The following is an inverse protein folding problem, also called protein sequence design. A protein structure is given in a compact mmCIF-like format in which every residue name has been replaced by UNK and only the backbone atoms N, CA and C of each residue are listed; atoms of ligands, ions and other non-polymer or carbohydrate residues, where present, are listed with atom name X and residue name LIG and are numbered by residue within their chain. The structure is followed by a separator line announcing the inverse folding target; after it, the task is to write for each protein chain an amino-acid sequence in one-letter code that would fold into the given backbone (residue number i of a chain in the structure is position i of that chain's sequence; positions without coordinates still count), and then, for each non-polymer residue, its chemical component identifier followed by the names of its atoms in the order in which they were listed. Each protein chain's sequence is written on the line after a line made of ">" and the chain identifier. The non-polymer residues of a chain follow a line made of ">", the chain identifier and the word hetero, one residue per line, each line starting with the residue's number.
data_IF_325901475921
#
_entry.id   IF_325901475921
#
_cell.length_a   1.000
_cell.length_b   1.000
_cell.length_c   1.000
_cell.angle_alpha   90.00
_cell.angle_beta   90.00
_cell.angle_gamma   90.00
#
_symmetry.space_group_name_H-M   'P 1'
#
loop_
_entity.id
_entity.type
_entity.pdbx_description
1 polymer ?
#
# COMPACT_ATOMS: atom_id res chain seq x y z
N UNK A 1 -27.79 -4.79 30.92
CA UNK A 1 -27.92 -4.28 29.88
C UNK A 1 -27.17 -4.75 28.81
N UNK A 2 -27.07 -6.37 28.72
CA UNK A 2 -26.19 -6.99 27.79
C UNK A 2 -26.64 -7.09 26.17
N UNK A 3 -26.21 -6.28 25.62
CA UNK A 3 -26.48 -6.64 23.83
C UNK A 3 -25.70 -7.43 23.12
N UNK A 4 -25.45 -8.99 23.50
CA UNK A 4 -24.34 -9.76 22.86
C UNK A 4 -24.40 -9.89 21.30
N UNK A 5 -25.38 -9.43 20.70
CA UNK A 5 -25.21 -9.08 19.10
C UNK A 5 -24.75 -8.04 18.53
N UNK A 6 -24.39 -6.45 19.55
CA UNK A 6 -23.77 -5.80 19.80
C UNK A 6 -22.29 -5.69 19.51
N UNK A 7 -21.90 -6.47 19.89
CA UNK A 7 -20.28 -7.03 19.61
C UNK A 7 -20.06 -7.29 18.26
N UNK A 8 -20.83 -8.62 17.55
CA UNK A 8 -20.87 -9.24 16.44
C UNK A 8 -21.20 -8.22 15.27
N UNK A 9 -21.89 -7.33 15.16
CA UNK A 9 -22.17 -6.51 14.43
C UNK A 9 -21.17 -5.49 14.33
N UNK A 10 -20.40 -4.86 15.69
CA UNK A 10 -19.27 -3.90 15.07
C UNK A 10 -18.25 -5.23 14.71
N UNK A 11 -17.72 -6.20 14.78
CA UNK A 11 -16.71 -7.17 14.64
C UNK A 11 -17.14 -7.51 12.60
N UNK A 12 -18.11 -7.48 12.62
CA UNK A 12 -18.41 -8.02 10.74
C UNK A 12 -18.52 -6.70 10.17
N UNK A 13 -18.40 -5.46 10.20
CA UNK A 13 -18.31 -4.26 10.10
C UNK A 13 -16.39 -3.77 9.88
N UNK A 14 -16.15 -3.97 11.19
CA UNK A 14 -14.88 -3.54 10.98
C UNK A 14 -13.71 -5.32 10.03
N UNK A 15 -14.51 -6.03 10.11
CA UNK A 15 -13.65 -6.82 8.96
C UNK A 15 -14.06 -6.79 7.41
N UNK A 16 -15.56 -6.27 7.33
CA UNK A 16 -15.48 -5.86 6.15
C UNK A 16 -15.13 -4.82 5.98
N UNK A 17 -14.71 -3.61 6.39
CA UNK A 17 -14.34 -2.67 6.41
C UNK A 17 -12.54 -2.74 5.67
N UNK A 18 -11.89 -3.30 6.27
CA UNK A 18 -10.66 -3.89 6.02
C UNK A 18 -10.19 -5.14 5.11
N UNK A 19 -11.28 -6.11 4.71
CA UNK A 19 -11.24 -7.16 3.93
C UNK A 19 -11.63 -5.75 2.37
N UNK A 20 -12.56 -4.76 2.40
CA UNK A 20 -12.53 -4.20 1.21
C UNK A 20 -11.04 -3.07 1.36
N UNK A 21 -11.07 -2.78 2.11
CA UNK A 21 -9.47 -2.39 1.84
C UNK A 21 -8.63 -3.27 1.31
N UNK A 22 -7.90 -4.08 1.98
CA UNK A 22 -7.13 -4.88 1.05
C UNK A 22 -7.72 -5.27 -0.21
N UNK A 23 -8.42 -5.30 -0.30
CA UNK A 23 -9.38 -5.90 -1.82
C UNK A 23 -8.75 -5.55 -2.87
N UNK A 24 -8.61 -3.55 -2.68
CA UNK A 24 -9.02 -2.50 -3.46
C UNK A 24 -7.09 -2.38 -3.63
N UNK A 25 -6.61 -2.60 -2.50
CA UNK A 25 -5.14 -3.11 -2.90
C UNK A 25 -4.43 -3.88 -3.80
N UNK A 26 -5.20 -5.25 -3.37
CA UNK A 26 -4.84 -6.05 -4.07
C UNK A 26 -5.24 -5.96 -5.64
N UNK A 27 -6.13 -5.96 -5.98
CA UNK A 27 -6.61 -5.37 -7.66
C UNK A 27 -6.09 -4.15 -7.85
N UNK A 28 -5.17 -3.46 -6.91
CA UNK A 28 -4.48 -2.23 -7.78
C UNK A 28 -3.52 -2.87 -8.16
N UNK A 29 -2.68 -3.91 -7.46
CA UNK A 29 -1.32 -4.10 -7.53
C UNK A 29 -1.60 -5.54 -8.92
N UNK A 30 -2.36 -6.32 -8.24
CA UNK A 30 -2.58 -7.02 -9.49
C UNK A 30 -3.11 -6.37 -11.04
N UNK A 31 -3.22 -4.95 -11.70
CA UNK A 31 -3.50 -4.42 -12.31
C UNK A 31 -2.16 -3.71 -13.00
N UNK A 32 -1.63 -3.68 -12.15
CA UNK A 32 -0.16 -2.86 -11.97
C UNK A 32 0.72 -3.60 -12.63
N UNK A 33 0.80 -4.69 -12.09
CA UNK A 33 2.04 -5.93 -12.39
C UNK A 33 1.38 -6.59 -13.84
N UNK A 34 -0.21 -6.93 -13.97
CA UNK A 34 -0.16 -7.30 -15.48
C UNK A 34 -0.06 -5.66 -16.04
N UNK A 35 0.07 -4.70 -15.93
CA UNK A 35 0.63 -3.32 -17.31
C UNK A 35 1.65 -3.95 -17.56
N UNK A 36 2.43 -3.79 -16.30
CA UNK A 36 4.38 -3.90 -16.18
C UNK A 36 4.72 -4.94 -17.28
N UNK A 37 4.24 -6.33 -16.84
CA UNK A 37 4.52 -7.48 -17.44
C UNK A 37 3.96 -7.55 -19.01
N UNK A 38 2.78 -6.69 -19.36
CA UNK A 38 2.30 -6.43 -20.29
C UNK A 38 3.03 -5.36 -21.25
N UNK A 39 3.32 -4.25 -20.63
CA UNK A 39 4.44 -3.08 -21.65
C UNK A 39 5.67 -3.66 -22.10
N UNK A 40 6.25 -4.80 -21.05
CA UNK A 40 7.57 -4.81 -20.97
C UNK A 40 7.85 -6.28 -21.69
N UNK A 41 7.10 -7.64 -21.84
CA UNK A 41 7.44 -8.55 -22.30
C UNK A 41 6.31 -9.02 -23.68
N UNK A 42 5.14 -8.10 -23.57
CA UNK A 42 4.18 -8.49 -24.74
C UNK A 42 3.86 -6.82 -25.87
N UNK A 43 4.74 -6.32 -25.78
CA UNK A 43 4.29 -4.86 -26.10
C UNK A 43 2.92 -4.51 -27.10
N UNK A 44 3.23 -5.51 -28.32
CA UNK A 44 2.31 -5.80 -29.45
C UNK A 44 0.89 -6.93 -29.97
N UNK A 45 1.10 -7.75 -28.53
CA UNK A 45 0.01 -8.21 -28.25
C UNK A 45 -1.60 -7.62 -27.44
N UNK A 46 -2.71 -7.66 -28.22
CA UNK A 46 -3.62 -7.20 -27.64
C UNK A 46 -4.46 -8.45 -27.01
N UNK A 47 -4.65 -8.66 -26.19
CA UNK A 47 -5.61 -9.47 -25.61
C UNK A 47 -6.57 -9.40 -25.36
N UNK A 48 -8.07 -10.05 -25.30
CA UNK A 48 -9.61 -9.99 -25.69
C UNK A 48 -10.07 -9.57 -23.56
N UNK A 49 -10.41 -8.45 -23.54
CA UNK A 49 -10.82 -8.08 -22.46
C UNK A 49 -11.26 -9.27 -21.32
N UNK A 50 -11.46 -10.22 -21.52
CA UNK A 50 -12.24 -11.62 -20.84
C UNK A 50 -11.10 -11.95 -20.48
N UNK A 51 -10.10 -12.29 -21.22
CA UNK A 51 -8.92 -12.75 -21.54
C UNK A 51 -7.62 -11.97 -20.19
N UNK A 52 -7.52 -10.88 -20.25
CA UNK A 52 -7.27 -9.66 -19.58
C UNK A 52 -7.60 -10.08 -17.88
N UNK A 53 -8.64 -10.04 -18.14
CA UNK A 53 -9.35 -9.49 -16.31
C UNK A 53 -9.22 -11.26 -15.52
N UNK A 54 -9.01 -12.74 -16.10
CA UNK A 54 -8.82 -13.72 -15.66
C UNK A 54 -7.56 -13.30 -15.68
N UNK A 55 -6.73 -12.95 -16.45
CA UNK A 55 -4.97 -13.02 -15.66
C UNK A 55 -4.54 -12.16 -14.28
N UNK A 56 -5.67 -10.97 -14.82
CA UNK A 56 -5.25 -10.19 -13.24
C UNK A 56 -6.12 -10.76 -11.88
N UNK A 57 -7.32 -11.39 -12.31
CA UNK A 57 -7.88 -12.36 -11.38
C UNK A 57 -6.73 -13.15 -10.84
N UNK A 58 -6.41 -13.93 -11.91
CA UNK A 58 -5.28 -14.99 -11.03
C UNK A 58 -4.17 -14.46 -10.22
N UNK A 59 -3.44 -13.67 -11.10
CA UNK A 59 -2.33 -12.84 -9.88
C UNK A 59 -2.73 -12.10 -8.57
N UNK A 60 -4.17 -11.51 -8.78
CA UNK A 60 -4.81 -10.97 -7.30
C UNK A 60 -4.90 -11.96 -6.21
N UNK A 61 -5.54 -13.41 -7.29
CA UNK A 61 -5.63 -14.53 -5.29
C UNK A 61 -4.03 -15.28 -5.59
N UNK A 62 -3.42 -15.35 -6.58
CA UNK A 62 -2.06 -15.90 -5.81
C UNK A 62 -1.19 -14.71 -4.70
N UNK A 63 -1.46 -13.26 -5.25
CA UNK A 63 -0.52 -12.38 -4.13
C UNK A 63 -1.70 -12.34 -3.04
N UNK A 64 -2.90 -12.63 -2.93
CA UNK A 64 -3.62 -12.46 -1.54
C UNK A 64 -3.59 -13.79 -0.94
N UNK A 65 -3.05 -15.30 -1.31
CA UNK A 65 -2.63 -16.40 -0.87
C UNK A 65 -0.97 -16.02 -0.32
N UNK A 66 -0.16 -15.18 -0.89
CA UNK A 66 1.12 -14.56 -0.48
C UNK A 66 1.17 -13.86 0.53
N UNK A 67 0.18 -12.98 1.08
CA UNK A 67 0.16 -12.10 1.52
C UNK A 67 -0.45 -12.89 2.90
N UNK A 68 -0.90 -14.23 2.95
CA UNK A 68 -0.62 -14.49 4.38
C UNK A 68 0.41 -15.36 4.98
N UNK A 69 1.40 -15.84 4.68
CA UNK A 69 2.89 -16.00 4.52
C UNK A 69 3.18 -15.03 5.58
N UNK A 70 3.57 -13.96 5.66
CA UNK A 70 4.11 -13.06 6.71
C UNK A 70 3.71 -13.00 8.10
N UNK A 71 1.93 -13.11 8.48
CA UNK A 71 1.62 -13.24 9.53
C UNK A 71 2.08 -13.97 10.73
N UNK A 72 2.62 -15.46 10.21
CA UNK A 72 3.56 -16.06 11.28
C UNK A 72 4.94 -15.18 11.82
N UNK A 73 5.11 -14.99 10.72
CA UNK A 73 6.97 -14.38 11.10
C UNK A 73 6.46 -12.62 11.93
N UNK A 74 5.31 -11.47 11.38
CA UNK A 74 5.13 -10.41 12.42
C UNK A 74 4.91 -10.58 13.66
N UNK A 75 4.29 -11.79 14.40
CA UNK A 75 4.63 -12.25 15.48
C UNK A 75 6.07 -12.47 16.41
N UNK A 76 6.90 -12.36 15.60
CA UNK A 76 8.05 -12.50 16.47
C UNK A 76 8.62 -11.17 15.92
N UNK A 77 8.27 -10.13 14.93
CA UNK A 77 9.22 -9.16 14.86
C UNK A 77 8.58 -7.68 15.79
N UNK A 78 8.82 -7.74 17.14
CA UNK A 78 8.72 -7.05 18.20
C UNK A 78 8.89 -5.45 17.82
N UNK A 79 9.94 -4.60 17.80
CA UNK A 79 10.28 -3.41 17.84
C UNK A 79 10.26 -2.89 16.31
N UNK A 80 10.98 -4.42 15.37
CA UNK A 80 11.28 -4.44 14.07
C UNK A 80 10.20 -4.05 13.25
N UNK A 81 8.78 -4.73 13.64
CA UNK A 81 7.48 -4.33 12.74
C UNK A 81 6.93 -3.00 13.10
N UNK A 82 6.92 -2.81 14.05
CA UNK A 82 6.79 -1.17 14.53
C UNK A 82 7.73 0.27 13.48
N UNK A 83 9.16 0.08 13.56
CA UNK A 83 10.00 0.60 12.50
C UNK A 83 9.54 0.16 11.04
N UNK A 84 9.61 -0.87 10.84
CA UNK A 84 8.63 -1.23 9.21
C UNK A 84 7.02 -0.02 9.10
N UNK A 85 6.18 -0.27 10.15
CA UNK A 85 5.24 0.27 10.40
C UNK A 85 5.29 2.25 9.66
N UNK A 86 6.26 2.80 10.58
CA UNK A 86 6.71 4.17 10.79
C UNK A 86 6.87 4.25 9.69
N UNK A 87 8.35 3.70 8.75
CA UNK A 87 8.50 3.89 7.95
C UNK A 87 7.24 3.87 6.13
N UNK A 88 6.57 2.98 6.57
CA UNK A 88 5.31 3.16 5.80
C UNK A 88 4.62 3.87 5.57
N UNK A 89 4.27 4.45 7.02
CA UNK A 89 3.58 5.90 7.34
C UNK A 89 4.13 7.04 6.57
N UNK A 90 5.61 7.21 6.80
CA UNK A 90 6.47 8.27 6.32
C UNK A 90 6.65 8.34 4.75
N UNK A 91 6.08 7.09 3.84
CA UNK A 91 5.90 7.11 2.79
C UNK A 91 4.76 7.44 2.01
N UNK A 92 3.91 7.06 2.71
CA UNK A 92 2.50 7.18 2.29
C UNK A 92 2.41 9.12 2.74
N UNK A 93 2.79 9.33 3.91
CA UNK A 93 2.85 11.01 4.68
C UNK A 93 3.39 11.80 3.12
N UNK A 94 4.59 11.58 2.85
CA UNK A 94 5.61 11.86 2.54
C UNK A 94 5.12 12.16 0.26
N UNK A 95 4.56 11.18 -0.16
CA UNK A 95 3.65 10.88 -1.25
C UNK A 95 2.28 11.97 -0.73
N UNK A 96 1.42 11.72 0.02
CA UNK A 96 0.54 12.67 0.53
C UNK A 96 0.91 14.05 0.39
N UNK A 97 1.94 14.85 0.91
CA UNK A 97 2.41 16.18 0.78
C UNK A 97 2.79 16.38 -0.66
N UNK A 98 3.16 16.13 -1.73
CA UNK A 98 4.14 16.13 -2.04
C UNK A 98 2.61 16.17 -3.53
N UNK A 99 1.33 15.39 -3.34
CA UNK A 99 0.48 15.03 -4.08
C UNK A 99 -0.29 17.04 -3.75
N UNK A 100 -0.13 16.75 -2.53
CA UNK A 100 -1.02 18.24 -2.36
C UNK A 100 -0.13 19.58 -2.49
N UNK A 101 1.20 19.48 -2.27
CA UNK A 101 1.82 20.43 -2.73
C UNK A 101 1.28 20.68 -4.15
N UNK A 102 1.59 19.96 -5.07
CA UNK A 102 1.33 19.86 -6.62
C UNK A 102 -0.52 20.19 -6.61
N UNK A 103 -0.95 20.22 -5.90
CA UNK A 103 -2.93 20.61 -6.35
C UNK A 103 -2.74 21.79 -5.78
N UNK A 104 -1.96 22.65 -4.54
CA UNK A 104 -1.95 24.22 -4.24
C UNK A 104 -1.47 25.23 -4.66
N UNK A 105 -0.30 24.00 -4.96
CA UNK A 105 0.80 25.71 -5.27
C UNK A 105 1.33 25.36 -6.95
N UNK A 106 0.77 26.04 -7.92
CA UNK A 106 0.53 25.90 -9.51
C UNK A 106 2.35 26.19 -9.58
N UNK A 107 3.17 27.24 -8.88
CA UNK A 107 4.59 27.32 -8.69
C UNK A 107 5.59 25.97 -8.87
N UNK A 108 5.12 25.50 -8.19
CA UNK A 108 6.07 24.32 -7.79
C UNK A 108 6.75 23.20 -9.46
N UNK A 109 8.16 23.17 -8.85
CA UNK A 109 8.97 22.86 -9.98
C UNK A 109 9.25 21.67 -10.07
N UNK A 110 9.36 20.76 -10.89
CA UNK A 110 9.56 18.75 -10.74
C UNK A 110 10.85 18.98 -9.94
N UNK A 111 11.63 19.61 -10.38
CA UNK A 111 13.14 19.67 -9.44
C UNK A 111 13.18 19.54 -7.90
N UNK A 112 11.96 21.12 -7.46
CA UNK A 112 11.93 21.12 -6.00
C UNK A 112 10.92 19.75 -5.56
N UNK A 113 10.37 19.48 -6.35
CA UNK A 113 9.30 18.51 -5.78
C UNK A 113 10.03 17.25 -5.46
N UNK A 114 11.16 16.80 -6.60
CA UNK A 114 11.91 15.19 -6.23
C UNK A 114 12.96 15.50 -5.01
N UNK A 115 13.52 17.40 -5.21
CA UNK A 115 14.46 17.68 -3.87
C UNK A 115 13.76 17.22 -2.68
N UNK A 116 12.91 17.81 -2.61
CA UNK A 116 11.67 18.13 -1.10
C UNK A 116 11.15 16.77 -0.61
N UNK A 117 11.04 15.84 -1.61
CA UNK A 117 10.29 14.64 -1.56
C UNK A 117 11.84 13.38 -0.66
N UNK A 118 13.09 13.72 -1.59
CA UNK A 118 14.19 13.20 -0.96
C UNK A 118 14.92 13.29 -0.06
N UNK A 119 14.58 15.03 0.33
CA UNK A 119 15.06 15.27 2.04
C UNK A 119 13.55 15.10 2.65
N UNK A 120 12.54 15.41 2.23
CA UNK A 120 11.31 14.45 3.40
C UNK A 120 12.17 13.03 3.95
N UNK A 121 11.92 12.00 2.88
CA UNK A 121 12.25 11.04 3.07
C UNK A 121 13.47 10.72 3.87
N UNK A 122 14.44 11.37 3.66
CA UNK A 122 16.09 10.91 5.16
C UNK A 122 15.81 11.60 6.30
N UNK A 123 15.34 12.95 6.44
CA UNK A 123 15.13 13.65 7.44
C UNK A 123 14.08 12.66 8.20
N UNK A 124 12.74 12.04 7.76
CA UNK A 124 11.42 11.02 8.68
C UNK A 124 12.65 10.20 8.73
N UNK A 125 13.57 9.51 7.89
CA UNK A 125 13.86 7.80 8.38
C UNK A 125 15.00 8.35 9.61
N UNK A 126 16.06 9.63 9.61
CA UNK A 126 16.32 9.69 10.95
C UNK A 126 15.83 10.41 11.96
N UNK A 127 14.12 10.48 12.10
CA UNK A 127 13.43 11.13 12.71
C UNK A 127 13.28 9.28 13.70
N UNK A 128 12.64 8.66 12.82
CA UNK A 128 11.83 7.18 12.73
C UNK A 128 13.13 6.35 14.08
N UNK A 129 14.41 6.40 13.51
CA UNK A 129 15.53 6.10 13.75
C UNK A 129 15.91 6.32 14.71
N UNK A 130 15.89 7.62 15.07
CA UNK A 130 16.02 8.50 16.35
C UNK A 130 15.12 8.18 17.54
N UNK A 131 13.96 7.90 17.27
CA UNK A 131 12.41 7.97 18.47
C UNK A 131 12.43 6.55 18.64
N UNK A 132 13.49 5.16 18.08
CA UNK A 132 13.20 4.37 18.61
C UNK A 132 14.36 3.75 19.30
N UNK A 133 15.84 4.65 19.04
CA UNK A 133 16.98 4.12 19.70
C UNK A 133 16.78 4.57 21.20
N UNK A 134 16.01 5.84 21.36
CA UNK A 134 15.75 6.49 22.95
C UNK A 134 14.49 6.20 22.82
#
# INVERSE_FOLDING_TARGET
>A
RNYPGLAGFFASGLLSASLSTVSSWLNAIGGMLYKDIMEVYFPNVQYSDSTEFNIIRAVVIILGIASVLPIFIVEKMGTLFQLGRSVFGTIMGSAMALFSLGMFFPRVNTKGAVTGAITSFFLSAWIVINAQYY
#
